data_IF_956302556974
#
_entry.id   IF_956302556974
#
_cell.length_a   1.000
_cell.length_b   1.000
_cell.length_c   1.000
_cell.angle_alpha   90.00
_cell.angle_beta   90.00
_cell.angle_gamma   90.00
#
_symmetry.space_group_name_H-M   'P 1'
#
loop_
_entity.id
_entity.type
_entity.pdbx_description
1 polymer ?
#
# COMPACT_ATOMS: atom_id res chain seq x y z
N UNK A 1 10.46 7.19 -2.12
CA UNK A 1 10.15 8.12 -3.50
C UNK A 1 10.52 9.59 -3.69
N UNK A 2 10.98 10.48 -3.07
CA UNK A 2 11.61 11.57 -3.61
C UNK A 2 12.65 11.23 -4.58
N UNK A 3 13.24 10.49 -4.04
CA UNK A 3 14.61 10.07 -4.88
C UNK A 3 14.13 9.19 -6.07
N UNK A 4 13.20 8.60 -6.84
CA UNK A 4 12.93 7.88 -8.03
C UNK A 4 11.66 8.67 -8.78
N UNK A 5 11.30 8.93 -9.74
CA UNK A 5 10.40 8.86 -10.38
C UNK A 5 9.07 8.07 -9.98
N UNK A 6 7.72 8.46 -9.85
CA UNK A 6 6.91 7.27 -9.71
C UNK A 6 6.17 6.50 -10.27
N UNK A 7 6.89 7.11 -11.99
CA UNK A 7 6.77 6.09 -13.09
C UNK A 7 7.80 5.19 -13.37
N UNK A 8 9.14 5.48 -12.99
CA UNK A 8 9.95 4.31 -13.10
C UNK A 8 10.00 3.46 -12.08
N UNK A 9 9.50 3.70 -11.20
CA UNK A 9 9.17 2.88 -9.67
C UNK A 9 8.52 1.97 -9.45
N UNK A 10 7.12 2.64 -10.27
CA UNK A 10 5.77 1.89 -10.23
C UNK A 10 5.75 0.92 -11.71
N UNK A 11 6.51 0.96 -12.90
CA UNK A 11 6.69 0.29 -13.61
C UNK A 11 7.68 -0.76 -13.42
N UNK A 12 8.36 -0.66 -12.66
CA UNK A 12 9.57 -1.89 -11.85
C UNK A 12 8.31 -2.72 -10.42
N UNK A 13 7.50 -1.94 -10.19
CA UNK A 13 6.74 -2.58 -9.60
C UNK A 13 5.52 -3.59 -9.96
N UNK A 14 5.38 -2.99 -10.92
CA UNK A 14 4.30 -4.00 -12.11
C UNK A 14 5.18 -5.18 -13.11
N UNK A 15 6.53 -4.95 -13.35
CA UNK A 15 6.99 -5.68 -13.88
C UNK A 15 7.77 -6.92 -12.84
N UNK A 16 7.48 -6.79 -11.61
CA UNK A 16 8.30 -7.76 -10.57
C UNK A 16 7.67 -8.78 -10.42
N UNK A 17 6.44 -8.96 -10.98
CA UNK A 17 5.99 -10.80 -10.40
C UNK A 17 4.68 -10.66 -9.42
N UNK A 18 4.85 -9.82 -8.91
CA UNK A 18 3.82 -9.71 -7.48
C UNK A 18 2.35 -9.93 -8.49
N UNK A 19 1.57 -10.46 -7.78
CA UNK A 19 0.18 -10.32 -8.16
C UNK A 19 -0.94 -9.75 -7.43
N UNK A 20 -0.31 -8.47 -6.55
CA UNK A 20 -0.99 -7.58 -5.61
C UNK A 20 -0.11 -7.13 -5.05
N UNK A 21 0.28 -5.51 -5.07
CA UNK A 21 0.43 -4.42 -4.67
C UNK A 21 -0.26 -3.65 -3.84
N UNK A 22 0.44 -3.42 -2.93
CA UNK A 22 -0.43 -2.46 -1.73
C UNK A 22 0.81 -0.98 -1.41
N UNK A 23 0.26 0.07 -1.52
CA UNK A 23 0.42 1.07 -1.13
C UNK A 23 0.01 1.74 0.48
N UNK A 24 0.88 1.31 1.31
CA UNK A 24 0.87 1.72 2.75
C UNK A 24 1.11 3.70 2.94
N UNK A 25 0.35 3.95 4.00
CA UNK A 25 0.52 5.33 4.50
C UNK A 25 0.74 5.24 5.98
N UNK A 26 1.09 5.93 6.64
CA UNK A 26 0.96 5.88 7.89
C UNK A 26 -0.11 6.67 8.76
N UNK A 27 -1.45 7.10 7.75
CA UNK A 27 -2.36 7.44 8.73
C UNK A 27 -3.38 6.52 8.27
N UNK A 28 -3.34 6.07 7.10
CA UNK A 28 -4.51 5.04 6.76
C UNK A 28 -3.94 3.19 7.08
N UNK A 29 -2.57 3.25 7.50
CA UNK A 29 -2.02 1.59 7.49
C UNK A 29 -2.39 1.10 9.10
N UNK A 30 -2.45 2.53 9.73
CA UNK A 30 -2.10 2.19 11.24
C UNK A 30 -3.75 2.01 12.03
N UNK A 31 -4.58 1.97 11.18
CA UNK A 31 -6.03 2.17 12.03
C UNK A 31 -6.56 2.68 12.69
N UNK A 32 -6.34 3.45 12.86
CA UNK A 32 -6.24 4.62 13.50
C UNK A 32 -6.44 6.38 13.02
N UNK A 33 -6.08 6.53 11.96
CA UNK A 33 -6.25 7.86 10.97
C UNK A 33 -4.95 8.29 11.57
N UNK A 34 -3.80 7.66 11.81
CA UNK A 34 -3.08 8.41 12.25
C UNK A 34 -2.22 8.70 14.10
N UNK A 35 -3.26 8.01 14.46
CA UNK A 35 -3.33 8.53 16.28
C UNK A 35 -2.10 7.24 16.91
N UNK A 36 -1.94 6.12 15.89
CA UNK A 36 -0.73 5.32 16.87
C UNK A 36 0.51 6.39 16.41
N UNK A 37 0.51 6.36 15.00
CA UNK A 37 2.03 7.04 14.54
C UNK A 37 2.28 8.44 15.20
N UNK A 38 1.28 9.03 15.50
CA UNK A 38 1.61 10.07 16.24
C UNK A 38 1.89 10.73 17.64
N UNK A 39 1.64 9.25 18.55
CA UNK A 39 2.79 9.20 19.72
C UNK A 39 4.01 8.38 20.00
N UNK A 40 3.88 8.01 18.79
CA UNK A 40 5.52 7.31 18.61
C UNK A 40 7.05 8.17 18.72
N UNK A 41 7.92 8.41 18.70
CA UNK A 41 8.67 8.59 18.83
C UNK A 41 9.30 9.21 16.83
N UNK A 42 8.81 8.61 16.27
CA UNK A 42 8.62 8.46 14.81
C UNK A 42 8.44 9.72 14.54
N UNK A 43 6.80 10.01 14.65
CA UNK A 43 6.50 11.56 14.19
C UNK A 43 7.07 12.66 14.88
N UNK A 44 8.07 12.55 16.38
CA UNK A 44 8.73 13.73 16.55
C UNK A 44 9.93 13.89 15.09
N UNK A 45 10.36 12.37 14.99
CA UNK A 45 11.56 12.67 14.13
C UNK A 45 11.55 12.60 12.61
N UNK A 46 10.50 12.79 11.88
CA UNK A 46 9.90 12.76 10.83
C UNK A 46 8.65 13.98 10.69
N UNK A 47 8.57 15.17 10.46
CA UNK A 47 7.59 16.04 10.36
C UNK A 47 6.49 16.26 9.43
N UNK A 48 7.12 15.29 8.35
CA UNK A 48 6.15 14.97 7.06
C UNK A 48 5.41 13.87 7.24
N UNK A 49 5.39 13.00 8.28
CA UNK A 49 5.00 11.91 8.14
C UNK A 49 3.58 11.66 7.83
N UNK A 50 2.49 12.78 8.01
CA UNK A 50 0.88 12.98 7.44
C UNK A 50 0.85 12.92 5.99
N UNK A 51 1.90 13.80 5.66
CA UNK A 51 1.91 13.66 4.20
C UNK A 51 1.94 12.38 3.42
N UNK A 52 0.84 12.21 2.81
CA UNK A 52 0.60 11.02 1.93
C UNK A 52 0.30 11.61 0.34
N UNK A 53 0.75 12.11 0.11
CA UNK A 53 0.54 12.81 -1.25
C UNK A 53 1.63 12.18 -2.16
N UNK A 54 2.20 11.72 -1.77
CA UNK A 54 3.57 10.63 -2.59
C UNK A 54 2.72 9.30 -3.02
N UNK A 55 2.69 9.20 -1.79
CA UNK A 55 1.81 7.62 -1.81
C UNK A 55 0.51 7.87 -2.87
N UNK A 56 -0.27 8.84 -2.41
CA UNK A 56 -1.47 8.34 -3.68
C UNK A 56 -1.47 9.01 -4.49
N UNK A 57 -0.08 9.45 -4.98
CA UNK A 57 -0.10 9.37 -6.48
C UNK A 57 0.99 8.16 -7.04
N UNK A 58 1.55 7.29 -6.16
CA UNK A 58 2.31 5.91 -6.53
C UNK A 58 1.15 5.47 -6.78
N UNK A 59 -0.13 5.10 -5.74
CA UNK A 59 -1.24 4.09 -5.67
C UNK A 59 -2.33 4.75 -6.88
N UNK A 60 -2.60 5.61 -7.35
CA UNK A 60 -3.21 6.21 -8.73
C UNK A 60 -2.43 5.43 -9.60
N UNK A 61 -1.33 6.13 -9.96
CA UNK A 61 -0.41 4.88 -11.42
C UNK A 61 -0.75 4.20 -11.27
N UNK A 62 -0.21 3.13 -9.96
CA UNK A 62 -0.56 1.90 -10.29
C UNK A 62 -1.64 1.31 -10.34
N UNK A 63 -3.04 2.34 -10.16
CA UNK A 63 -3.88 1.65 -10.78
C UNK A 63 -4.55 1.73 -11.89
N UNK A 64 -4.24 2.90 -12.40
CA UNK A 64 -4.49 3.51 -13.42
C UNK A 64 -3.44 2.21 -14.76
N UNK A 65 -2.30 1.71 -14.40
CA UNK A 65 -1.68 1.25 -15.07
C UNK A 65 -1.82 -0.07 -14.79
N UNK A 66 -2.26 -0.55 -14.01
CA UNK A 66 -2.80 -2.00 -13.64
C UNK A 66 -4.17 -2.35 -14.81
N UNK A 67 -4.75 -1.31 -14.97
CA UNK A 67 -5.77 -1.59 -15.70
C UNK A 67 -5.44 -2.87 -16.51
N UNK A 68 -6.03 -3.95 -17.08
CA UNK A 68 -6.03 -5.23 -17.52
C UNK A 68 -5.43 -5.89 -17.14
N UNK A 69 -4.52 -6.11 -16.15
CA UNK A 69 -3.31 -6.98 -15.74
C UNK A 69 -4.29 -7.38 -14.58
N UNK A 70 -3.30 -8.61 -14.19
CA UNK A 70 -3.78 -9.48 -12.78
C UNK A 70 -3.53 -8.88 -11.70
N UNK A 71 -2.79 -7.67 -11.41
CA UNK A 71 -2.15 -7.76 -10.71
C UNK A 71 -3.53 -6.73 -9.72
N UNK A 72 -3.51 -7.10 -8.36
CA UNK A 72 -4.49 -6.16 -7.70
C UNK A 72 -3.43 -4.75 -6.96
N UNK A 73 -4.59 -4.06 -6.91
CA UNK A 73 -3.89 -2.82 -6.51
C UNK A 73 -4.49 -2.55 -4.73
N UNK A 74 -3.92 -1.93 -3.95
CA UNK A 74 -4.61 -1.83 -2.43
C UNK A 74 -3.87 -0.92 -2.10
N UNK A 75 -4.68 -0.10 -1.15
CA UNK A 75 -4.17 1.04 -0.29
C UNK A 75 -4.54 0.50 1.36
N UNK A 76 -2.89 0.37 2.16
CA UNK A 76 -3.21 0.10 3.11
C UNK A 76 -3.51 -0.88 3.81
N UNK A 77 -4.52 -0.59 5.45
CA UNK A 77 -5.48 -1.81 5.77
C UNK A 77 -6.28 -2.65 4.79
N UNK A 78 -7.22 -1.47 4.07
CA UNK A 78 -8.11 -2.07 3.25
C UNK A 78 -7.82 -2.97 2.22
N UNK A 79 -6.61 -2.84 1.58
CA UNK A 79 -5.63 -3.87 0.79
C UNK A 79 -4.97 -5.00 1.41
N UNK A 80 -4.70 -4.53 2.84
CA UNK A 80 -4.32 -6.44 3.39
C UNK A 80 -5.44 -6.74 3.72
N UNK A 81 -6.16 -6.54 4.09
CA UNK A 81 -8.25 -7.32 4.43
C UNK A 81 -8.33 -7.67 3.40
N UNK A 82 -8.04 -7.51 2.31
CA UNK A 82 -8.62 -8.34 0.87
C UNK A 82 -7.57 -9.64 0.88
N UNK A 83 -6.37 -9.83 2.01
CA UNK A 83 -6.01 -11.08 1.52
C UNK A 83 -6.59 -11.90 2.11
N UNK A 84 -6.72 -12.76 1.49
CA UNK A 84 -7.80 -14.40 2.35
C UNK A 84 -6.65 -14.99 3.11
N UNK A 85 -6.58 -15.52 4.49
CA UNK A 85 -5.75 -16.36 5.47
C UNK A 85 -5.70 -17.92 4.50
N UNK A 86 -4.18 -17.98 4.83
CA UNK A 86 -4.05 -19.04 4.51
C UNK A 86 -4.57 -20.65 4.61
N UNK A 87 -5.16 -20.86 5.76
CA UNK A 87 -6.11 -21.68 6.18
C UNK A 87 -7.54 -21.32 5.51
N UNK A 88 -8.16 -21.00 5.53
CA UNK A 88 -9.86 -20.17 5.07
C UNK A 88 -9.76 -21.27 4.08
N UNK A 89 -9.13 -21.97 3.03
CA UNK A 89 -9.44 -23.00 2.22
C UNK A 89 -9.68 -24.13 2.26
N UNK A 90 -8.80 -24.85 3.72
CA UNK A 90 -9.14 -26.37 4.05
C UNK A 90 -10.26 -26.21 4.37
N UNK A 91 -11.26 -25.39 5.35
CA UNK A 91 -12.62 -25.69 6.01
C UNK A 91 -13.83 -25.55 4.89
N UNK A 92 -13.89 -25.42 3.82
CA UNK A 92 -14.48 -25.43 2.31
C UNK A 92 -14.44 -26.16 2.05
N UNK A 93 -13.68 -27.76 2.27
CA UNK A 93 -13.75 -28.69 1.60
C UNK A 93 -13.91 -30.23 2.51
N UNK A 94 -14.21 -30.04 3.55
CA UNK A 94 -14.33 -30.97 4.97
C UNK A 94 -15.85 -30.84 5.02
#
# INVERSE_FOLDING_TARGET
>A
LPYTGIEKFGQRLLQSGAHRLIVDSLTAGDGAEGERTARSPFAKAEPGWRDTSHAQRLYNYLREQASGTKISIGWSIAGFCGIAPRHATDELLS
#
